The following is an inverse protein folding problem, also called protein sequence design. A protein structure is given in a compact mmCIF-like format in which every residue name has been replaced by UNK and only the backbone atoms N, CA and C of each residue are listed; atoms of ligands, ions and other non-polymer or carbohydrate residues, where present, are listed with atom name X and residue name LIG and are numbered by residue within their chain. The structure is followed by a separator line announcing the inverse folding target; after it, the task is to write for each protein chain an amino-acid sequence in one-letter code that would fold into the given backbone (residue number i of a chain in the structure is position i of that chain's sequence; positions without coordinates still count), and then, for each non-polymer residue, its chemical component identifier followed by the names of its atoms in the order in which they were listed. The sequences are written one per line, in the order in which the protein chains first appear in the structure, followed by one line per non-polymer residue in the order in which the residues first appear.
data_IF_532998659304
#
_entry.id   IF_532998659304
#
_cell.length_a   1.000
_cell.length_b   1.000
_cell.length_c   1.000
_cell.angle_alpha   90.00
_cell.angle_beta   90.00
_cell.angle_gamma   90.00
#
_symmetry.space_group_name_H-M   'P 1'
#
loop_
_entity.id
_entity.type
_entity.pdbx_description
1 polymer ?
#
# COMPACT_ATOMS: atom_id res chain seq x y z
N UNK A 1 -36.23 -61.45 -27.55
CA UNK A 1 -35.64 -60.24 -27.84
C UNK A 1 -35.66 -59.58 -26.43
N UNK A 2 -34.51 -59.59 -25.74
CA UNK A 2 -34.30 -59.26 -24.38
C UNK A 2 -33.80 -57.97 -24.44
N UNK A 3 -33.97 -56.63 -24.61
CA UNK A 3 -33.62 -55.22 -24.74
C UNK A 3 -32.89 -55.23 -23.24
N UNK A 4 -31.56 -55.19 -22.99
CA UNK A 4 -30.81 -55.13 -21.65
C UNK A 4 -30.68 -53.57 -21.44
N UNK A 5 -31.31 -52.80 -20.47
CA UNK A 5 -30.91 -51.72 -20.30
C UNK A 5 -29.65 -51.53 -19.32
N UNK A 6 -28.65 -50.41 -19.98
CA UNK A 6 -27.82 -50.69 -18.80
C UNK A 6 -28.11 -49.06 -18.22
N UNK A 7 -27.92 -49.01 -17.33
CA UNK A 7 -27.84 -47.58 -16.39
C UNK A 7 -26.55 -47.25 -15.83
N UNK A 8 -26.32 -46.10 -16.55
CA UNK A 8 -24.94 -45.41 -16.56
C UNK A 8 -25.59 -44.49 -15.01
N UNK A 9 -24.48 -44.96 -14.00
CA UNK A 9 -25.15 -44.20 -12.47
C UNK A 9 -23.53 -43.00 -12.91
N UNK A 10 -23.83 -41.54 -13.20
CA UNK A 10 -23.11 -40.45 -13.30
C UNK A 10 -22.98 -40.33 -11.34
N UNK A 11 -21.61 -40.84 -11.05
CA UNK A 11 -20.88 -40.36 -9.77
C UNK A 11 -20.50 -38.73 -9.90
N UNK A 12 -21.49 -38.18 -9.33
CA UNK A 12 -21.02 -36.16 -9.29
C UNK A 12 -19.95 -36.60 -7.89
N UNK A 13 -19.05 -36.17 -8.20
CA UNK A 13 -17.99 -35.96 -6.95
C UNK A 13 -18.19 -34.56 -6.75
N UNK A 14 -18.78 -34.34 -5.93
CA UNK A 14 -18.56 -33.26 -5.36
C UNK A 14 -17.31 -32.49 -4.09
N UNK A 15 -16.39 -31.98 -5.35
CA UNK A 15 -15.01 -31.50 -4.41
C UNK A 15 -15.86 -30.21 -3.58
N UNK A 16 -15.91 -31.45 -2.25
CA UNK A 16 -15.78 -29.56 -1.34
C UNK A 16 -14.42 -28.87 -1.17
N UNK A 17 -14.58 -27.52 -1.77
CA UNK A 17 -13.08 -26.69 -1.61
C UNK A 17 -13.82 -26.62 -0.04
N UNK A 18 -12.45 -26.97 0.94
CA UNK A 18 -12.78 -26.64 2.48
C UNK A 18 -12.07 -25.01 1.86
N UNK A 19 -12.64 -23.92 2.03
CA UNK A 19 -12.34 -22.64 2.39
C UNK A 19 -11.29 -22.79 3.47
N UNK A 20 -9.97 -22.36 3.09
CA UNK A 20 -9.40 -21.87 3.90
C UNK A 20 -9.71 -20.66 4.89
N UNK A 21 -9.64 -20.44 5.89
CA UNK A 21 -9.96 -19.77 6.87
C UNK A 21 -9.09 -18.67 6.77
N UNK A 22 -9.60 -17.49 6.63
CA UNK A 22 -8.90 -16.51 6.59
C UNK A 22 -7.57 -15.76 7.63
N UNK A 23 -6.68 -16.06 8.19
CA UNK A 23 -5.87 -15.71 8.71
C UNK A 23 -6.08 -14.45 9.33
N UNK A 24 -6.15 -14.77 10.39
CA UNK A 24 -6.81 -13.49 11.61
C UNK A 24 -5.49 -12.29 12.21
N UNK A 25 -5.52 -11.08 11.27
CA UNK A 25 -4.37 -9.95 11.15
C UNK A 25 -3.95 -9.25 12.81
N UNK A 26 -3.21 -9.66 12.93
CA UNK A 26 -2.52 -8.63 13.96
C UNK A 26 -3.01 -7.46 14.22
N UNK A 27 -3.25 -7.20 15.44
CA UNK A 27 -4.05 -5.82 16.07
C UNK A 27 -3.21 -4.88 15.19
N UNK A 28 -4.20 -3.82 14.70
CA UNK A 28 -3.86 -2.62 13.96
C UNK A 28 -3.56 -3.04 12.49
N UNK A 29 -3.27 -3.97 12.17
CA UNK A 29 -3.39 -4.60 10.90
C UNK A 29 -4.25 -5.09 10.12
N UNK A 30 -4.41 -5.07 8.73
CA UNK A 30 -5.71 -6.00 8.09
C UNK A 30 -4.52 -7.10 6.84
N UNK A 31 -5.88 -7.41 6.40
CA UNK A 31 -5.32 -8.89 5.49
C UNK A 31 -4.90 -8.85 4.18
N UNK A 32 -4.41 -8.84 2.92
CA UNK A 32 -4.59 -8.61 1.84
C UNK A 32 -4.09 -10.14 1.37
N UNK A 33 -5.19 -10.87 0.62
CA UNK A 33 -4.88 -11.98 0.04
C UNK A 33 -3.98 -11.64 -1.06
N UNK A 34 -3.72 -13.12 -1.30
CA UNK A 34 -2.77 -13.24 -2.32
C UNK A 34 -3.43 -13.00 -4.05
N UNK A 35 -2.50 -13.24 -5.28
CA UNK A 35 -3.15 -13.15 -6.07
C UNK A 35 -3.19 -11.92 -6.83
N UNK A 36 -3.58 -11.89 -8.44
CA UNK A 36 -3.45 -10.60 -9.02
C UNK A 36 -4.24 -9.44 -8.90
N UNK A 37 -3.37 -8.40 -9.32
CA UNK A 37 -4.27 -7.12 -9.63
C UNK A 37 -3.89 -6.12 -10.89
N UNK A 38 -4.39 -5.10 -10.80
CA UNK A 38 -3.95 -4.28 -11.78
C UNK A 38 -3.24 -3.00 -11.36
N UNK A 39 -1.94 -3.19 -11.97
CA UNK A 39 -1.06 -2.48 -11.36
C UNK A 39 -0.43 -1.10 -12.76
N UNK A 40 0.12 0.11 -12.16
CA UNK A 40 0.33 0.86 -13.29
C UNK A 40 -0.96 1.75 -13.66
N UNK A 41 -0.62 2.46 -14.48
CA UNK A 41 -1.86 3.00 -15.39
C UNK A 41 -1.43 3.23 -16.95
N UNK A 42 -2.97 3.44 -17.89
CA UNK A 42 -2.72 3.81 -19.53
C UNK A 42 -2.74 5.22 -19.06
N UNK A 43 -3.01 5.97 -18.38
CA UNK A 43 -3.45 7.62 -18.75
C UNK A 43 -2.28 8.22 -17.25
N UNK A 44 -2.13 7.52 -16.73
CA UNK A 44 -0.44 8.23 -15.66
C UNK A 44 0.43 8.95 -16.64
N UNK A 45 1.47 8.97 -15.19
CA UNK A 45 2.98 9.84 -15.74
C UNK A 45 3.53 8.22 -16.57
N UNK A 46 4.93 8.94 -17.39
CA UNK A 46 5.50 8.18 -17.91
C UNK A 46 5.86 6.79 -17.01
N UNK A 47 5.74 7.17 -15.87
CA UNK A 47 6.62 6.06 -15.34
C UNK A 47 5.45 5.01 -14.59
N UNK A 48 4.39 5.62 -14.60
CA UNK A 48 3.67 4.44 -14.31
C UNK A 48 3.02 3.70 -15.04
N UNK A 49 3.18 3.22 -16.45
CA UNK A 49 3.35 2.80 -17.90
C UNK A 49 4.22 1.72 -17.52
N UNK A 50 3.57 0.30 -18.51
CA UNK A 50 2.27 0.46 -18.58
C UNK A 50 1.75 0.12 -17.82
N UNK A 51 0.14 -0.17 -17.63
CA UNK A 51 -1.12 -1.12 -16.63
C UNK A 51 -0.51 -2.70 -17.40
N UNK A 52 -0.34 -3.19 -16.22
CA UNK A 52 -0.05 -4.89 -16.04
C UNK A 52 -0.74 -5.36 -14.99
N UNK A 53 -0.78 -6.45 -15.15
CA UNK A 53 -1.19 -7.38 -14.43
C UNK A 53 -0.13 -8.20 -13.18
N UNK A 54 -0.58 -7.34 -12.07
CA UNK A 54 1.12 -7.75 -11.67
C UNK A 54 0.54 -8.73 -9.88
N UNK A 55 1.03 -9.71 -9.74
CA UNK A 55 0.53 -10.62 -8.65
C UNK A 55 1.11 -10.24 -7.10
N UNK A 56 0.57 -10.45 -6.20
CA UNK A 56 1.58 -10.65 -4.75
C UNK A 56 1.36 -12.02 -3.72
N UNK A 57 2.00 -12.31 -2.91
CA UNK A 57 1.40 -13.31 -2.22
C UNK A 57 0.88 -12.99 -1.09
N UNK A 58 -0.01 -13.45 -0.01
CA UNK A 58 -0.66 -12.84 1.15
C UNK A 58 0.35 -12.28 2.01
N UNK A 59 -0.37 -11.06 2.28
CA UNK A 59 0.40 -10.50 3.75
C UNK A 59 -0.83 -9.86 4.28
N UNK A 60 -0.03 -9.53 5.78
CA UNK A 60 -0.74 -8.41 6.30
C UNK A 60 -0.31 -6.49 6.52
N UNK A 61 -1.03 -5.63 6.11
CA UNK A 61 -0.75 -4.25 6.45
C UNK A 61 -1.57 -3.61 7.37
N UNK A 62 -0.43 -2.59 7.94
CA UNK A 62 -0.81 -1.86 8.88
C UNK A 62 -1.92 -0.89 8.58
N UNK A 63 -3.44 -0.71 9.61
CA UNK A 63 -4.36 -0.12 8.92
C UNK A 63 -3.89 1.89 8.69
N UNK A 64 -3.20 2.49 9.49
CA UNK A 64 -2.49 3.36 9.81
C UNK A 64 -1.29 3.14 9.31
N UNK A 65 -0.58 4.75 9.04
CA UNK A 65 1.00 4.82 8.87
C UNK A 65 1.38 5.07 10.62
N UNK A 66 2.57 5.17 10.25
CA UNK A 66 3.02 4.68 12.27
C UNK A 66 3.03 5.90 12.89
N UNK A 67 2.61 6.43 13.69
CA UNK A 67 2.69 7.28 14.60
C UNK A 67 3.56 7.86 15.27
N UNK A 68 3.97 9.51 15.44
CA UNK A 68 4.76 9.83 16.24
C UNK A 68 5.23 9.17 17.55
N UNK A 69 4.17 8.53 18.51
CA UNK A 69 4.24 7.79 19.67
C UNK A 69 4.49 6.37 19.21
N UNK A 70 3.99 5.74 18.42
CA UNK A 70 4.97 4.31 18.10
C UNK A 70 6.12 4.78 17.49
N UNK A 71 7.02 6.25 17.18
CA UNK A 71 8.25 5.74 15.84
C UNK A 71 8.97 6.08 17.56
N UNK A 72 8.66 6.67 18.31
CA UNK A 72 9.31 7.38 20.13
C UNK A 72 9.38 5.72 20.80
N UNK A 73 8.81 5.00 20.64
CA UNK A 73 9.10 3.86 20.98
C UNK A 73 10.43 2.85 20.79
N UNK A 74 10.37 3.33 19.30
CA UNK A 74 11.81 2.58 18.97
C UNK A 74 12.76 3.34 19.09
N UNK A 75 12.96 4.91 18.72
CA UNK A 75 13.79 5.96 18.89
C UNK A 75 13.36 6.81 19.95
N UNK A 76 14.00 6.88 21.49
CA UNK A 76 13.58 7.43 22.44
C UNK A 76 14.08 8.93 21.98
N UNK A 77 15.30 9.12 21.38
CA UNK A 77 15.75 10.55 21.01
C UNK A 77 14.65 11.16 19.96
N UNK A 78 13.68 10.44 19.31
CA UNK A 78 12.91 11.39 18.18
C UNK A 78 11.87 11.81 18.40
N UNK A 79 12.17 13.65 18.18
CA UNK A 79 11.59 14.63 19.26
C UNK A 79 10.11 14.81 18.18
N UNK A 80 9.12 15.11 18.97
CA UNK A 80 7.67 16.02 18.44
C UNK A 80 6.90 16.54 19.07
N UNK A 81 5.91 17.44 18.44
CA UNK A 81 5.41 18.41 19.72
C UNK A 81 4.41 17.63 19.84
N UNK A 82 3.69 17.63 21.58
CA UNK A 82 2.74 17.15 22.31
C UNK A 82 1.55 16.55 21.63
N UNK A 83 1.23 17.70 20.50
CA UNK A 83 -0.11 17.80 19.95
C UNK A 83 0.06 17.39 19.02
N UNK A 84 0.87 16.46 18.02
CA UNK A 84 1.69 16.02 17.33
C UNK A 84 1.61 14.14 17.35
N UNK A 85 1.28 14.01 18.61
CA UNK A 85 1.72 12.83 19.20
C UNK A 85 1.19 11.15 18.21
N UNK A 86 -0.42 11.71 17.33
CA UNK A 86 -1.02 10.98 16.76
C UNK A 86 -0.54 10.85 15.60
N UNK A 87 0.11 11.66 15.07
CA UNK A 87 0.98 11.89 13.23
C UNK A 87 1.08 11.41 12.98
N UNK A 88 1.82 10.76 11.89
CA UNK A 88 2.54 9.99 10.99
C UNK A 88 3.86 10.49 11.70
N UNK A 89 4.79 9.71 11.73
CA UNK A 89 6.42 9.89 11.84
C UNK A 89 6.89 9.80 10.80
N UNK A 90 7.64 11.32 10.59
CA UNK A 90 8.10 12.22 9.21
C UNK A 90 9.96 11.39 9.83
N UNK A 91 10.15 10.68 8.89
CA UNK A 91 11.62 9.98 8.80
C UNK A 91 12.10 9.23 7.67
N UNK A 92 13.57 9.36 7.80
CA UNK A 92 14.34 9.30 6.42
C UNK A 92 14.25 7.21 6.10
N UNK A 93 14.40 6.89 5.03
CA UNK A 93 13.98 5.71 4.37
C UNK A 93 14.55 4.79 5.37
N UNK A 94 16.34 4.79 5.71
CA UNK A 94 16.89 4.16 6.75
C UNK A 94 16.37 3.87 8.26
N UNK A 95 15.50 5.36 8.59
CA UNK A 95 14.83 5.20 10.21
C UNK A 95 13.76 4.06 9.43
N UNK A 96 12.93 4.17 8.40
CA UNK A 96 11.60 3.45 8.34
C UNK A 96 11.81 2.14 8.40
N UNK A 97 12.71 1.75 7.51
CA UNK A 97 13.44 0.41 7.36
C UNK A 97 13.83 -0.52 8.85
N UNK A 98 14.87 0.38 9.62
CA UNK A 98 14.80 0.34 10.74
C UNK A 98 13.83 -0.07 12.14
N UNK A 99 13.37 0.85 11.82
CA UNK A 99 11.78 0.75 12.60
C UNK A 99 10.67 0.11 12.44
N UNK A 100 10.44 -0.67 10.72
CA UNK A 100 9.78 -1.75 10.56
C UNK A 100 10.18 -3.27 11.36
N UNK A 101 11.76 -3.61 10.43
CA UNK A 101 12.64 -4.90 11.47
C UNK A 101 12.42 -4.97 12.89
N UNK A 102 12.66 -3.67 14.00
CA UNK A 102 12.34 -3.38 15.07
C UNK A 102 10.86 -4.11 15.80
N UNK A 103 9.81 -3.74 15.13
CA UNK A 103 8.79 -4.05 14.98
C UNK A 103 8.03 -5.58 14.73
N UNK A 104 8.72 -6.10 14.16
CA UNK A 104 8.61 -7.71 13.53
C UNK A 104 7.90 -7.51 12.14
N UNK A 105 8.24 -6.42 11.32
CA UNK A 105 7.46 -6.12 10.13
C UNK A 105 8.73 -6.06 9.16
N UNK A 106 8.39 -5.52 7.83
CA UNK A 106 9.02 -4.98 6.83
C UNK A 106 8.49 -4.00 6.29
N UNK A 107 9.08 -3.11 5.40
CA UNK A 107 8.50 -2.10 4.03
C UNK A 107 7.72 -2.83 3.68
N UNK A 108 6.30 -2.33 2.62
CA UNK A 108 5.87 -3.08 1.52
C UNK A 108 6.53 -2.81 0.68
N UNK A 109 6.83 -3.63 0.04
CA UNK A 109 7.09 -3.46 -1.53
C UNK A 109 5.96 -2.47 -2.46
N UNK A 110 6.81 -1.96 -3.24
CA UNK A 110 5.56 -1.00 -4.40
C UNK A 110 4.45 -1.75 -5.02
N UNK A 111 4.61 -2.77 -5.24
CA UNK A 111 3.68 -3.85 -5.60
C UNK A 111 2.85 -4.13 -4.52
N UNK A 112 3.14 -4.50 -3.27
CA UNK A 112 2.37 -4.57 -2.24
C UNK A 112 1.39 -3.73 -1.48
N UNK A 113 1.89 -2.48 -1.56
CA UNK A 113 1.51 -1.13 -1.09
C UNK A 113 0.64 -0.62 -2.64
N UNK A 114 0.71 -0.41 -3.90
CA UNK A 114 -0.54 -0.40 -4.74
C UNK A 114 -1.97 -1.26 -4.75
N UNK A 115 -1.45 -2.98 -4.26
CA UNK A 115 -2.31 -3.57 -4.33
C UNK A 115 -3.31 -3.54 -3.50
N UNK A 116 -2.96 -2.93 -1.69
CA UNK A 116 -3.13 -2.68 -0.59
C UNK A 116 -4.11 -1.22 -1.08
N UNK A 117 -4.13 -0.96 -1.36
CA UNK A 117 -4.96 0.71 -2.27
C UNK A 117 -5.71 0.45 -3.07
N UNK A 118 -5.83 -0.64 -4.15
CA UNK A 118 -6.65 -0.79 -4.79
C UNK A 118 -6.62 -2.06 -6.10
N UNK A 119 -7.24 -2.94 -6.29
CA UNK A 119 -6.78 -4.01 -6.95
C UNK A 119 -7.33 -3.60 -8.43
N UNK A 120 -8.59 -3.11 -8.75
CA UNK A 120 -9.06 -2.99 -10.29
C UNK A 120 -8.41 -2.25 -11.38
N UNK A 121 -7.69 -1.39 -10.99
CA UNK A 121 -6.91 -0.08 -11.54
C UNK A 121 -8.07 0.94 -11.19
N UNK A 122 -8.21 1.27 -10.56
CA UNK A 122 -9.45 2.26 -10.42
C UNK A 122 -8.43 3.58 -9.74
N UNK A 123 -8.95 4.80 -10.06
CA UNK A 123 -7.87 6.45 -9.95
C UNK A 123 -7.39 6.59 -8.59
N UNK A 124 -8.21 6.45 -7.25
CA UNK A 124 -8.40 6.96 -6.45
C UNK A 124 -8.88 5.15 -5.20
N UNK A 125 -8.29 5.11 -4.17
CA UNK A 125 -8.50 4.05 -2.99
C UNK A 125 -10.04 3.87 -3.41
N UNK A 126 -10.27 4.38 -3.10
CA UNK A 126 -12.17 4.43 -3.29
C UNK A 126 -12.98 4.52 -4.53
N UNK A 127 -12.50 4.76 -5.65
CA UNK A 127 -13.17 4.63 -6.73
C UNK A 127 -13.05 5.50 -7.77
N UNK A 128 -13.08 5.94 -8.99
CA UNK A 128 -12.72 6.42 -9.76
C UNK A 128 -13.36 8.05 -10.25
N UNK A 129 -14.15 8.60 -8.88
CA UNK A 129 -14.22 9.52 -8.58
C UNK A 129 -13.68 10.22 -7.67
N UNK A 130 -13.25 11.59 -8.07
CA UNK A 130 -12.33 12.37 -7.07
C UNK A 130 -13.21 12.95 -5.48
N UNK A 131 -13.30 12.25 -4.62
CA UNK A 131 -13.88 12.32 -3.47
C UNK A 131 -12.99 13.08 -1.87
N UNK A 132 -13.13 14.18 -1.73
CA UNK A 132 -12.43 15.20 -0.99
C UNK A 132 -12.42 13.99 0.76
N UNK A 133 -13.66 14.07 0.98
CA UNK A 133 -14.16 13.24 2.16
C UNK A 133 -13.00 12.07 2.94
N UNK A 134 -12.46 11.43 1.93
CA UNK A 134 -11.54 10.61 2.32
C UNK A 134 -9.83 10.87 1.99
N UNK A 135 -9.84 12.42 1.89
CA UNK A 135 -7.86 13.15 1.97
C UNK A 135 -7.88 13.62 3.06
N UNK A 136 -6.84 13.59 3.75
CA UNK A 136 -6.51 14.16 4.62
C UNK A 136 -5.77 15.48 4.34
N UNK A 137 -6.60 16.73 3.55
CA UNK A 137 -5.88 18.05 3.70
C UNK A 137 -4.83 18.99 4.65
N UNK A 138 -5.70 18.94 5.65
CA UNK A 138 -5.03 19.87 6.88
C UNK A 138 -3.66 18.91 6.95
N UNK A 139 -2.56 20.21 6.78
CA UNK A 139 -1.48 20.53 7.13
C UNK A 139 -0.89 20.40 8.44
N UNK A 140 -1.75 20.28 9.12
CA UNK A 140 -1.61 20.44 11.01
C UNK A 140 -1.83 18.38 11.28
N UNK A 141 -2.81 17.90 10.39
CA UNK A 141 -2.72 16.38 11.22
C UNK A 141 -2.26 15.68 9.71
N UNK A 142 -1.61 14.70 10.35
CA UNK A 142 -1.06 13.56 9.40
C UNK A 142 -1.49 12.21 9.97
N UNK A 143 -2.87 11.75 9.72
CA UNK A 143 -3.14 10.17 9.84
C UNK A 143 -4.65 10.67 10.42
N UNK A 144 -4.89 9.47 9.95
CA UNK A 144 -6.74 9.65 9.88
C UNK A 144 -7.38 9.57 10.86
N UNK A 145 -7.32 10.34 12.10
CA UNK A 145 -8.02 10.29 13.03
C UNK A 145 -9.26 11.17 12.47
N UNK A 146 -9.38 12.38 11.56
CA UNK A 146 -10.53 12.82 11.35
C UNK A 146 -11.32 12.51 9.89
N UNK A 147 -10.61 11.27 9.50
CA UNK A 147 -11.71 10.57 8.62
C UNK A 147 -12.26 9.78 9.13
N UNK A 148 -13.21 9.21 8.73
CA UNK A 148 -14.40 8.31 9.87
C UNK A 148 -14.70 6.59 8.87
N UNK A 149 -13.62 6.63 7.65
CA UNK A 149 -13.72 5.93 6.74
C UNK A 149 -13.04 5.12 6.27
N UNK A 150 -12.21 3.71 5.80
CA UNK A 150 -10.83 3.85 5.13
C UNK A 150 -11.14 4.18 3.90
N UNK A 151 -10.16 4.67 2.90
CA UNK A 151 -10.17 4.43 1.57
C UNK A 151 -10.23 3.24 0.79
N UNK A 152 -8.94 2.43 1.61
CA UNK A 152 -8.86 1.13 0.84
C UNK A 152 -9.83 -0.03 0.85
N UNK A 153 -10.04 -0.70 -0.14
CA UNK A 153 -10.91 -1.60 -0.18
C UNK A 153 -10.84 -2.70 0.66
N UNK A 154 -9.37 -3.12 1.53
CA UNK A 154 -9.02 -3.82 2.64
C UNK A 154 -8.72 -3.34 3.51
N UNK A 155 -9.19 -1.99 3.90
CA UNK A 155 -9.71 -1.35 5.73
C UNK A 155 -8.45 0.00 5.83
N UNK A 156 -7.50 -0.10 4.85
CA UNK A 156 -6.30 1.18 5.11
C UNK A 156 -6.67 1.94 5.31
N UNK A 157 -6.74 3.18 5.63
CA UNK A 157 -6.89 4.32 6.29
C UNK A 157 -5.69 5.24 5.62
N UNK A 158 -5.55 6.76 4.78
CA UNK A 158 -4.76 7.49 5.10
C UNK A 158 -3.83 7.33 3.48
N UNK A 159 -4.15 6.06 2.62
CA UNK A 159 -3.60 5.83 1.56
C UNK A 159 -3.69 6.97 0.52
N UNK A 160 -4.11 7.99 0.53
CA UNK A 160 -4.39 9.14 -0.18
C UNK A 160 -4.01 10.41 0.31
N UNK A 161 -2.68 11.50 -0.11
CA UNK A 161 -2.86 12.21 1.10
C UNK A 161 -2.25 11.94 1.93
N UNK A 162 -2.53 12.82 3.41
CA UNK A 162 -1.97 12.69 4.71
C UNK A 162 0.11 12.79 4.71
N UNK A 163 0.53 12.02 4.00
CA UNK A 163 1.65 12.27 3.71
C UNK A 163 2.35 10.76 2.81
N UNK A 164 3.20 10.64 2.06
CA UNK A 164 3.98 10.00 1.44
C UNK A 164 4.34 8.49 2.30
N UNK A 165 4.33 7.51 1.44
CA UNK A 165 4.95 6.79 2.20
C UNK A 165 6.03 5.65 1.63
N UNK A 166 7.09 5.04 2.27
CA UNK A 166 8.23 4.27 1.89
C UNK A 166 7.93 3.29 1.72
N UNK A 167 8.30 2.62 0.46
CA UNK A 167 8.77 1.52 0.18
C UNK A 167 10.01 0.86 0.25
N UNK A 168 10.26 -0.55 0.06
CA UNK A 168 11.45 -0.95 0.02
C UNK A 168 12.23 -0.79 -1.41
N UNK A 169 11.04 -0.85 -2.78
CA UNK A 169 11.83 -0.85 -4.04
C UNK A 169 12.67 0.82 -4.22
N UNK A 170 13.66 0.54 -4.60
CA UNK A 170 14.37 1.82 -5.85
C UNK A 170 13.68 2.09 -7.09
N UNK A 171 13.42 2.54 -7.10
CA UNK A 171 12.65 4.06 -8.39
C UNK A 171 13.34 3.32 -10.05
N UNK A 172 13.11 2.01 -9.99
CA UNK A 172 13.22 1.59 -11.47
C UNK A 172 12.14 1.58 -12.12
N UNK A 173 12.38 1.78 -13.86
CA UNK A 173 11.17 1.29 -14.84
C UNK A 173 10.31 0.03 -14.30
N UNK A 174 8.88 0.58 -14.59
CA UNK A 174 7.93 -1.42 -14.60
C UNK A 174 8.81 -1.59 -16.25
N UNK A 175 8.39 -3.10 -15.70
CA UNK A 175 8.51 -4.44 -16.63
C UNK A 175 7.98 -3.88 -17.96
N UNK A 176 8.83 -3.80 -19.10
CA UNK A 176 8.21 -2.98 -20.64
C UNK A 176 7.45 -1.47 -20.32
N UNK A 177 8.22 -0.75 -19.61
CA UNK A 177 8.51 0.55 -19.38
C UNK A 177 9.79 1.08 -20.42
N UNK A 178 9.54 1.83 -21.71
CA UNK A 178 10.99 2.32 -22.31
C UNK A 178 11.00 3.48 -22.25
N UNK A 179 10.27 4.00 -21.85
CA UNK A 179 11.07 5.66 -21.55
C UNK A 179 11.76 6.11 -20.54
N UNK A 180 12.76 6.58 -20.91
CA UNK A 180 14.17 6.59 -20.03
C UNK A 180 13.77 8.11 -18.94
N UNK A 181 13.80 7.62 -17.86
CA UNK A 181 14.24 9.16 -16.85
C UNK A 181 15.32 8.36 -16.35
N UNK A 182 16.01 9.47 -15.89
CA UNK A 182 17.76 10.03 -14.85
C UNK A 182 17.67 9.67 -13.95
N UNK A 183 16.40 9.39 -13.15
CA UNK A 183 16.13 9.04 -11.78
C UNK A 183 16.19 7.12 -11.54
N UNK A 184 15.80 6.88 -12.41
CA UNK A 184 16.29 5.25 -12.55
C UNK A 184 17.17 4.84 -12.51
N UNK A 185 17.32 3.69 -11.45
CA UNK A 185 18.03 2.76 -10.90
C UNK A 185 18.00 2.39 -9.28
N UNK A 186 19.59 2.98 -8.80
CA UNK A 186 19.50 2.40 -6.85
C UNK A 186 20.16 4.00 -5.92
N UNK A 187 19.17 4.46 -6.71
CA UNK A 187 19.56 6.16 -6.48
C UNK A 187 18.49 6.61 -5.40
N UNK A 188 17.77 6.63 -5.79
CA UNK A 188 16.00 6.91 -5.26
C UNK A 188 15.10 5.86 -4.40
N UNK A 189 14.94 6.12 -3.54
CA UNK A 189 13.66 5.12 -3.59
C UNK A 189 12.18 5.74 -3.32
N UNK A 190 11.31 4.50 -3.69
CA UNK A 190 10.02 4.73 -4.30
C UNK A 190 9.32 5.14 -2.95
N UNK A 191 8.27 6.19 -3.19
CA UNK A 191 7.80 6.48 -2.65
C UNK A 191 5.95 6.53 -3.01
N UNK A 192 4.53 6.75 -2.38
CA UNK A 192 4.11 6.15 -2.19
C UNK A 192 2.52 7.23 -1.81
N UNK A 193 1.47 7.37 -2.80
CA UNK A 193 0.06 8.07 -1.62
C UNK A 193 0.02 9.19 -2.04
N UNK A 194 1.08 10.54 -2.19
CA UNK A 194 0.82 11.36 -2.24
C UNK A 194 0.98 12.11 -0.42
N UNK A 195 0.67 13.46 -0.42
CA UNK A 195 0.46 14.15 0.69
C UNK A 195 -0.23 15.15 0.94
N UNK A 196 -0.81 15.67 1.86
CA UNK A 196 -1.09 17.05 2.61
C UNK A 196 -0.65 18.32 1.58
N UNK A 197 0.60 18.19 0.91
CA UNK A 197 1.14 19.19 0.53
C UNK A 197 0.83 19.44 -1.04
N UNK A 198 0.13 18.24 -1.59
CA UNK A 198 -0.03 18.12 -2.91
C UNK A 198 -1.17 18.03 -3.44
N UNK A 199 -1.55 18.22 -4.70
CA UNK A 199 -2.80 18.30 -5.20
C UNK A 199 -3.45 16.99 -5.27
N UNK A 200 -4.72 16.88 -6.05
CA UNK A 200 -5.37 15.61 -6.47
C UNK A 200 -4.85 14.66 -7.29
N UNK A 201 -4.14 15.19 -7.79
CA UNK A 201 -3.38 14.71 -9.11
C UNK A 201 -2.02 13.59 -8.40
N UNK A 202 -1.28 14.10 -7.00
CA UNK A 202 -0.57 13.01 -6.74
C UNK A 202 -0.86 11.74 -5.71
N UNK A 203 -2.56 11.63 -5.56
CA UNK A 203 -2.97 10.94 -4.97
C UNK A 203 -3.82 9.76 -5.47
N UNK A 204 -3.32 9.78 -7.20
CA UNK A 204 -3.58 8.43 -7.50
C UNK A 204 -3.26 7.20 -7.16
N UNK A 205 -3.79 6.47 -7.31
CA UNK A 205 -3.72 5.13 -6.94
C UNK A 205 -2.17 4.84 -7.65
N UNK A 206 -1.58 4.92 -8.61
CA UNK A 206 -1.49 4.55 -9.62
C UNK A 206 0.38 5.61 -9.15
N UNK A 207 0.22 6.65 -9.08
CA UNK A 207 1.20 7.90 -8.77
C UNK A 207 2.48 6.94 -8.36
N UNK A 208 3.46 7.53 -8.38
CA UNK A 208 4.56 7.24 -8.41
C UNK A 208 5.47 8.34 -8.22
N UNK A 209 6.27 8.42 -6.88
CA UNK A 209 7.20 9.51 -6.58
C UNK A 209 8.54 8.83 -6.34
N UNK A 210 9.62 9.79 -6.03
CA UNK A 210 11.41 8.94 -5.78
C UNK A 210 11.80 10.08 -4.85
N UNK A 211 12.68 9.77 -4.00
CA UNK A 211 13.46 10.64 -3.48
C UNK A 211 15.08 9.66 -2.73
N UNK A 212 15.97 10.57 -2.80
CA UNK A 212 16.97 10.22 -1.66
C UNK A 212 16.55 9.58 -0.58
N UNK A 213 16.95 8.55 -0.14
CA UNK A 213 16.45 7.75 0.94
C UNK A 213 16.52 8.44 1.97
N UNK A 214 17.97 9.42 2.05
CA UNK A 214 18.29 10.42 3.98
C UNK A 214 17.66 11.60 3.44
N UNK A 215 17.08 11.71 2.52
CA UNK A 215 16.27 12.95 2.53
C UNK A 215 14.91 13.36 2.69
N UNK A 216 14.20 13.88 3.93
CA UNK A 216 12.78 14.42 4.28
C UNK A 216 12.53 15.43 4.01
N UNK A 217 13.74 16.48 3.56
CA UNK A 217 12.97 17.91 3.96
C UNK A 217 11.96 18.63 2.74
N UNK A 218 12.12 17.62 1.47
CA UNK A 218 11.45 18.20 0.27
C UNK A 218 9.57 17.84 0.49
N UNK A 219 9.66 16.70 1.21
CA UNK A 219 8.61 15.83 0.95
C UNK A 219 7.70 15.55 2.70
N UNK A 220 6.83 15.30 3.35
CA UNK A 220 6.19 14.54 4.56
C UNK A 220 6.98 12.92 4.01
N UNK A 221 7.61 11.78 4.38
CA UNK A 221 7.15 10.99 4.05
C UNK A 221 7.61 9.99 5.15
N UNK A 222 6.42 9.09 5.61
CA UNK A 222 5.98 8.12 6.94
C UNK A 222 6.09 6.85 6.49
N UNK A 223 5.98 6.00 7.40
CA UNK A 223 5.88 4.43 7.35
C UNK A 223 4.63 4.03 7.49
N UNK A 224 4.33 3.18 6.56
CA UNK A 224 3.79 1.84 7.02
C UNK A 224 3.86 0.54 6.72
N UNK A 225 3.82 -0.29 7.62
CA UNK A 225 4.58 -1.77 7.33
C UNK A 225 3.65 -2.84 7.30
N UNK A 226 4.40 -3.93 6.44
CA UNK A 226 3.58 -4.79 6.12
C UNK A 226 4.31 -6.13 6.97
N UNK A 227 3.36 -7.54 7.12
CA UNK A 227 4.11 -8.39 7.81
C UNK A 227 3.45 -9.84 6.87
N UNK A 228 4.56 -10.60 6.48
CA UNK A 228 4.23 -11.87 5.99
C UNK A 228 3.35 -12.51 6.85
N UNK A 229 2.56 -13.81 6.13
CA UNK A 229 1.92 -14.70 6.74
C UNK A 229 2.85 -15.96 6.79
N UNK A 230 3.13 -16.88 7.49
CA UNK A 230 3.74 -18.02 7.86
C UNK A 230 3.19 -19.38 7.43
#
# INVERSE_FOLDING_TARGET
MKSCLTLLTFLVHILYVVGQEKPVPPEGMVFVPAGEFIMGSVYGDPDERPQQIASTKAFFIDKYEVSNTEFAKFDPTFKFPSEKKNNAAIVTWSKADAYAKWAGKRLPTEKEWEKARGIDGRVFPWGDTYDNTYVVWDQKETRGTSIAKPASPYGCYDMAGSVWEWTSDWYKPYPGNTVPMEQYGETYKVMRGGSNFNNHSFIRTSQRYYVLPEKIHVYPVGIRCVKDID
#
